data_IF_627905582485
#
_entry.id   IF_627905582485
#
_cell.length_a   1.000
_cell.length_b   1.000
_cell.length_c   1.000
_cell.angle_alpha   90.00
_cell.angle_beta   90.00
_cell.angle_gamma   90.00
#
_symmetry.space_group_name_H-M   'P 1'
#
loop_
_entity.id
_entity.type
_entity.pdbx_description
1 polymer ?
#
# COMPACT_ATOMS: atom_id res chain seq x y z
N UNK A 1 8.25 -11.60 21.73
CA UNK A 1 8.87 -10.41 21.28
C UNK A 1 9.05 -10.49 19.51
N UNK A 2 9.84 -11.53 19.30
CA UNK A 2 9.93 -11.35 18.07
C UNK A 2 8.82 -11.17 17.21
N UNK A 3 7.56 -11.52 16.94
CA UNK A 3 6.33 -11.51 16.29
C UNK A 3 6.12 -10.11 16.92
N UNK A 4 6.13 -9.39 17.93
CA UNK A 4 5.39 -7.80 18.15
C UNK A 4 6.44 -6.94 17.12
N UNK A 5 7.32 -7.89 17.11
CA UNK A 5 8.49 -6.48 15.90
C UNK A 5 8.75 -7.01 14.64
N UNK A 6 8.01 -8.20 14.50
CA UNK A 6 8.04 -8.40 13.25
C UNK A 6 6.21 -7.71 12.31
N UNK A 7 5.11 -7.33 12.93
CA UNK A 7 4.21 -6.76 13.26
C UNK A 7 4.40 -5.23 12.97
N UNK A 8 5.38 -4.90 13.60
CA UNK A 8 5.72 -3.39 13.72
C UNK A 8 6.73 -3.25 12.26
N UNK A 9 7.08 -3.76 12.01
CA UNK A 9 8.46 -3.67 10.48
C UNK A 9 7.14 -4.10 9.28
N UNK A 10 6.09 -4.76 9.69
CA UNK A 10 5.30 -4.62 7.96
C UNK A 10 4.29 -3.57 8.44
N UNK A 11 4.05 -3.08 9.39
CA UNK A 11 3.23 -1.67 9.65
C UNK A 11 4.33 -0.88 9.16
N UNK A 12 4.92 -0.52 9.67
CA UNK A 12 6.06 0.78 9.23
C UNK A 12 6.55 -0.05 7.61
N UNK A 13 6.65 -0.74 6.89
CA UNK A 13 6.74 -0.91 5.36
C UNK A 13 5.38 -0.63 4.57
N UNK A 14 4.08 -1.25 5.23
CA UNK A 14 3.15 -0.76 4.40
C UNK A 14 2.64 1.17 5.14
N UNK A 15 2.96 1.49 5.83
CA UNK A 15 3.08 2.78 6.00
C UNK A 15 4.05 3.73 5.24
N UNK A 16 4.84 3.88 5.10
CA UNK A 16 5.84 4.19 4.13
C UNK A 16 5.19 3.95 2.40
N UNK A 17 5.02 3.02 2.36
CA UNK A 17 3.82 2.20 0.96
C UNK A 17 2.56 3.53 0.80
N UNK A 18 1.95 3.27 2.29
CA UNK A 18 0.72 3.84 2.11
C UNK A 18 0.33 5.88 1.75
N UNK A 19 1.95 6.54 2.58
CA UNK A 19 1.92 7.73 2.05
C UNK A 19 2.64 7.73 1.21
N UNK A 20 3.60 6.95 0.55
CA UNK A 20 4.26 7.25 -0.71
C UNK A 20 2.68 7.04 -1.74
N UNK A 21 1.75 6.65 -1.82
CA UNK A 21 0.59 5.97 -2.56
C UNK A 21 -0.29 7.29 -2.40
N UNK A 22 -0.80 7.46 -1.48
CA UNK A 22 -1.77 8.59 -1.40
C UNK A 22 -1.20 9.64 -1.95
N UNK A 23 0.00 10.67 -1.60
CA UNK A 23 1.05 11.65 -1.89
C UNK A 23 0.67 11.62 -3.79
N UNK A 24 1.08 10.71 -4.01
CA UNK A 24 1.31 10.27 -5.58
C UNK A 24 -0.41 10.48 -6.39
N UNK A 25 -1.32 9.55 -5.98
CA UNK A 25 -3.06 9.99 -6.15
C UNK A 25 -3.17 11.14 -6.09
N UNK A 26 -3.11 11.69 -4.79
CA UNK A 26 -3.75 13.02 -4.95
C UNK A 26 -2.99 14.06 -5.33
N UNK A 27 -1.97 14.19 -5.95
CA UNK A 27 -0.96 14.89 -6.68
C UNK A 27 -1.32 14.70 -8.51
N UNK A 28 -1.91 13.44 -8.71
CA UNK A 28 -2.44 13.36 -10.47
C UNK A 28 -3.03 14.56 -11.04
N UNK A 29 -4.14 15.04 -10.38
CA UNK A 29 -4.68 16.16 -10.55
C UNK A 29 -3.83 17.08 -11.42
N UNK A 30 -3.09 17.55 -10.25
CA UNK A 30 -1.55 18.37 -11.14
C UNK A 30 -0.60 18.42 -12.30
N UNK A 31 -0.76 16.98 -12.28
CA UNK A 31 0.37 16.22 -13.42
C UNK A 31 -0.73 16.14 -14.63
N UNK A 32 -1.98 16.49 -14.57
CA UNK A 32 -2.77 16.06 -16.03
C UNK A 32 -3.45 17.45 -16.61
N UNK A 33 -3.45 18.21 -15.17
CA UNK A 33 -3.85 19.96 -15.96
C UNK A 33 -2.63 20.64 -16.23
N UNK A 34 -1.59 20.45 -15.10
CA UNK A 34 -0.57 21.85 -15.25
C UNK A 34 0.75 21.18 -16.22
N UNK A 35 1.32 19.64 -16.35
CA UNK A 35 2.42 19.28 -16.67
C UNK A 35 2.12 19.03 -18.07
N UNK A 36 1.27 17.89 -18.06
CA UNK A 36 0.55 17.25 -19.36
C UNK A 36 -0.53 18.50 -20.22
N UNK A 37 -1.00 19.42 -19.68
CA UNK A 37 -1.91 20.32 -20.57
C UNK A 37 -3.54 19.52 -20.90
N UNK A 38 -3.69 18.12 -20.19
CA UNK A 38 -4.75 17.40 -20.56
C UNK A 38 -5.52 16.46 -19.66
N UNK A 39 -6.93 18.02 -19.05
CA UNK A 39 -7.18 17.76 -17.97
C UNK A 39 -8.27 16.57 -18.21
N UNK A 40 -8.84 16.64 -19.51
CA UNK A 40 -9.84 15.34 -19.45
C UNK A 40 -9.36 13.90 -19.47
N UNK A 41 -8.16 13.87 -19.72
CA UNK A 41 -7.12 12.52 -19.63
C UNK A 41 -7.58 12.40 -18.03
N UNK A 42 -7.25 13.01 -16.99
CA UNK A 42 -7.29 12.96 -15.35
C UNK A 42 -8.09 11.93 -15.10
N UNK A 43 -9.15 11.59 -15.77
CA UNK A 43 -10.48 9.73 -15.81
C UNK A 43 -9.71 9.17 -16.11
N UNK A 44 -8.92 8.76 -16.48
CA UNK A 44 -7.58 7.51 -16.61
C UNK A 44 -7.45 7.16 -15.29
N UNK A 45 -7.36 7.95 -14.31
CA UNK A 45 -6.90 7.99 -12.84
C UNK A 45 -7.97 7.22 -11.80
N UNK A 46 -8.86 6.96 -12.35
CA UNK A 46 -10.01 6.47 -12.03
C UNK A 46 -10.21 5.20 -12.02
N UNK A 47 -10.05 5.12 -13.77
CA UNK A 47 -10.78 3.97 -14.60
C UNK A 47 -9.38 2.62 -14.38
N UNK A 48 -8.15 2.79 -14.42
CA UNK A 48 -7.09 2.29 -14.33
C UNK A 48 -7.40 1.29 -12.90
N UNK A 49 -7.26 2.06 -11.81
CA UNK A 49 -7.30 1.55 -10.23
C UNK A 49 -8.95 0.39 -10.42
N UNK A 50 -10.05 1.20 -11.11
CA UNK A 50 -11.18 0.37 -10.79
C UNK A 50 -10.87 -0.88 -11.76
N UNK A 51 -10.82 -0.91 -13.36
CA UNK A 51 -10.67 -2.24 -13.58
C UNK A 51 -9.48 -2.95 -12.88
N UNK A 52 -8.48 -2.55 -12.02
CA UNK A 52 -7.25 -3.36 -12.25
C UNK A 52 -8.20 -3.70 -10.43
N UNK A 53 -8.40 -3.29 -9.74
CA UNK A 53 -9.21 -4.07 -8.67
C UNK A 53 -10.64 -4.66 -9.30
N UNK A 54 -11.24 -5.27 -10.06
CA UNK A 54 -12.12 -5.79 -10.30
C UNK A 54 -11.27 -7.65 -10.84
N UNK A 55 -10.06 -7.18 -11.50
CA UNK A 55 -9.40 -8.20 -12.32
C UNK A 55 -8.79 -8.58 -11.26
N UNK A 56 -7.79 -7.65 -10.77
CA UNK A 56 -6.88 -8.15 -9.66
C UNK A 56 -7.71 -8.78 -7.87
N UNK A 57 -8.69 -8.77 -7.55
CA UNK A 57 -9.40 -9.14 -6.47
C UNK A 57 -9.81 -10.87 -6.07
N UNK A 58 -10.40 -11.35 -7.69
CA UNK A 58 -9.96 -12.90 -7.88
C UNK A 58 -8.71 -13.70 -8.64
N UNK A 59 -7.93 -12.52 -9.25
CA UNK A 59 -6.55 -13.36 -9.46
C UNK A 59 -5.77 -13.50 -8.22
N UNK A 60 -5.80 -12.70 -7.28
CA UNK A 60 -4.79 -12.55 -6.12
C UNK A 60 -4.67 -14.09 -5.35
N UNK A 61 -5.87 -14.61 -5.23
CA UNK A 61 -6.20 -15.78 -4.50
C UNK A 61 -5.27 -17.16 -4.97
N UNK A 62 -5.65 -17.11 -6.80
CA UNK A 62 -5.11 -17.80 -7.16
C UNK A 62 -3.58 -18.26 -7.54
N UNK A 63 -2.88 -16.65 -7.81
CA UNK A 63 -1.79 -16.51 -7.84
C UNK A 63 -0.79 -16.59 -6.38
N UNK A 64 -1.57 -16.63 -5.21
CA UNK A 64 -0.74 -16.60 -4.23
C UNK A 64 -1.04 -18.33 -3.26
N UNK A 65 -1.81 -19.05 -4.14
CA UNK A 65 -1.21 -20.60 -4.35
C UNK A 65 0.04 -20.93 -5.12
N UNK A 66 0.19 -20.37 -5.91
CA UNK A 66 1.95 -20.36 -6.72
C UNK A 66 2.94 -19.86 -6.13
N UNK A 67 2.36 -18.49 -6.22
CA UNK A 67 3.76 -17.83 -5.41
C UNK A 67 3.50 -17.34 -3.80
N UNK A 68 4.62 -17.31 -3.34
CA UNK A 68 4.37 -16.77 -1.96
C UNK A 68 4.06 -15.53 -2.04
N UNK A 69 3.71 -14.63 -0.49
CA UNK A 69 3.35 -13.58 -0.72
C UNK A 69 4.22 -12.59 -0.52
N UNK A 70 5.56 -13.34 -0.16
CA UNK A 70 6.82 -12.06 0.35
C UNK A 70 7.24 -12.14 -1.66
N UNK A 71 7.09 -12.87 -2.51
CA UNK A 71 7.42 -12.55 -4.17
C UNK A 71 6.16 -11.73 -4.49
N UNK A 72 4.77 -11.86 -4.17
CA UNK A 72 3.88 -10.89 -4.45
C UNK A 72 4.10 -9.95 -4.41
N UNK A 73 4.39 -9.81 -2.97
CA UNK A 73 4.43 -8.03 -2.81
C UNK A 73 5.70 -7.44 -2.91
N UNK A 74 6.77 -8.31 -3.24
CA UNK A 74 7.92 -7.90 -3.72
C UNK A 74 8.40 -7.24 -4.91
N UNK A 75 7.14 -8.22 -5.88
CA UNK A 75 7.07 -7.76 -7.50
C UNK A 75 6.04 -7.10 -7.81
N UNK A 76 5.26 -6.61 -7.20
CA UNK A 76 4.33 -5.48 -6.62
C UNK A 76 4.78 -4.08 -6.69
N UNK A 77 5.98 -3.74 -5.31
CA UNK A 77 7.15 -2.48 -4.71
C UNK A 77 7.98 -2.51 -6.32
N UNK A 78 8.56 -3.56 -6.93
CA UNK A 78 9.18 -3.08 -8.27
C UNK A 78 8.80 -3.05 -9.01
N UNK A 79 7.80 -3.48 -9.57
CA UNK A 79 6.85 -2.48 -10.37
C UNK A 79 6.10 -1.22 -10.18
N UNK A 80 5.97 -1.10 -8.70
CA UNK A 80 5.45 0.08 -8.63
C UNK A 80 6.80 1.52 -8.50
N UNK A 81 8.15 0.77 -8.08
CA UNK A 81 9.71 1.55 -9.03
C UNK A 81 9.37 1.60 -10.02
N UNK A 82 9.16 1.07 -11.10
CA UNK A 82 9.17 0.98 -12.49
C UNK A 82 8.25 2.05 -12.98
N UNK A 83 7.18 2.09 -12.35
CA UNK A 83 6.31 3.39 -12.86
C UNK A 83 6.37 4.50 -12.42
N UNK A 84 6.84 4.01 -10.81
CA UNK A 84 7.62 5.90 -10.66
C UNK A 84 8.58 6.48 -11.02
N UNK A 85 9.49 5.95 -11.60
CA UNK A 85 10.80 6.09 -12.18
C UNK A 85 10.25 6.54 -14.24
N UNK A 86 9.28 5.84 -14.33
CA UNK A 86 8.51 6.31 -15.25
C UNK A 86 7.65 7.60 -15.50
N UNK A 87 7.05 7.88 -14.65
CA UNK A 87 6.37 9.17 -13.87
C UNK A 87 7.40 9.83 -13.63
N UNK A 88 8.55 10.26 -13.37
CA UNK A 88 9.75 10.99 -13.07
C UNK A 88 10.53 11.44 -14.02
N UNK A 89 10.58 10.71 -14.89
CA UNK A 89 11.47 10.83 -16.38
C UNK A 89 10.77 11.67 -17.43
N UNK A 90 9.69 11.07 -17.52
CA UNK A 90 8.79 10.99 -18.51
C UNK A 90 7.42 11.66 -18.76
N UNK A 91 6.96 12.21 -17.41
CA UNK A 91 5.42 13.02 -17.36
C UNK A 91 5.00 13.88 -17.79
N UNK A 92 6.03 13.97 -19.45
CA UNK A 92 5.25 15.26 -19.89
C UNK A 92 4.76 14.31 -21.11
N UNK A 93 4.93 12.96 -21.24
CA UNK A 93 4.20 11.68 -22.35
C UNK A 93 2.80 11.30 -21.99
N UNK A 94 1.85 11.78 -22.51
CA UNK A 94 0.44 10.92 -21.92
C UNK A 94 0.97 9.28 -22.55
N UNK A 95 0.93 8.81 -23.63
CA UNK A 95 0.81 7.67 -23.60
C UNK A 95 1.58 6.81 -22.46
N UNK A 96 3.36 7.25 -22.78
CA UNK A 96 4.28 6.65 -21.65
C UNK A 96 3.44 7.33 -20.16
N UNK A 97 2.50 8.23 -19.64
CA UNK A 97 2.57 8.51 -18.15
C UNK A 97 0.98 7.39 -18.13
N UNK A 98 0.30 6.88 -19.20
CA UNK A 98 -0.84 6.01 -18.72
C UNK A 98 -0.30 4.70 -18.44
N UNK A 99 1.05 4.44 -19.20
CA UNK A 99 1.63 2.90 -19.00
C UNK A 99 2.41 2.74 -17.39
N UNK A 100 2.59 3.90 -17.44
CA UNK A 100 3.46 4.31 -15.61
C UNK A 100 2.02 4.31 -14.53
N UNK A 101 1.21 4.79 -14.87
CA UNK A 101 -0.13 3.93 -14.06
C UNK A 101 -0.81 3.12 -13.91
N UNK A 102 -0.80 2.16 -15.19
CA UNK A 102 -0.72 0.74 -14.98
C UNK A 102 0.16 -0.05 -13.95
N UNK A 103 1.53 0.13 -14.17
CA UNK A 103 2.56 -0.08 -13.15
C UNK A 103 2.56 0.29 -12.28
N UNK A 104 1.62 1.35 -11.80
CA UNK A 104 1.42 2.01 -10.22
C UNK A 104 0.25 1.47 -9.51
N UNK A 105 -1.46 1.54 -10.23
CA UNK A 105 -2.01 1.20 -9.70
C UNK A 105 -2.46 -0.50 -9.50
N UNK A 106 -2.13 -1.38 -10.61
CA UNK A 106 -2.16 -2.85 -10.68
C UNK A 106 -1.53 -2.89 -9.51
N UNK A 107 -0.16 -2.77 -9.10
CA UNK A 107 0.42 -3.86 -7.82
C UNK A 107 -0.12 -2.98 -6.74
N UNK A 108 -0.36 -1.54 -6.43
CA UNK A 108 -1.13 -1.29 -5.63
C UNK A 108 -2.51 -2.48 -5.06
N UNK A 109 -3.05 -3.06 -5.80
CA UNK A 109 -3.70 -3.85 -5.23
C UNK A 109 -3.40 -5.24 -4.64
N UNK A 110 -2.44 -5.94 -5.43
CA UNK A 110 -1.03 -7.18 -5.17
C UNK A 110 -0.92 -6.72 -3.48
N UNK A 111 -0.08 -5.19 -3.15
CA UNK A 111 0.62 -4.79 -2.01
C UNK A 111 -0.16 -4.88 -0.56
N UNK A 112 -1.52 -4.47 -1.28
CA UNK A 112 -2.68 -3.95 -0.30
C UNK A 112 -3.63 -5.47 0.24
N UNK A 113 -3.37 -6.37 -0.82
CA UNK A 113 -4.26 -7.65 -0.24
C UNK A 113 -3.11 -8.14 0.19
N UNK A 114 -1.91 -8.64 -0.26
CA UNK A 114 -0.95 -9.10 0.89
C UNK A 114 -0.69 -8.52 2.32
N UNK A 115 -0.75 -6.78 2.61
CA UNK A 115 -0.56 -6.37 3.80
C UNK A 115 -1.90 -6.53 4.57
N UNK A 116 -3.07 -6.92 4.34
CA UNK A 116 -4.41 -7.24 5.02
C UNK A 116 -3.90 -8.55 5.36
N UNK A 117 -3.54 -9.83 4.36
CA UNK A 117 -3.84 -11.19 4.64
C UNK A 117 -2.49 -11.25 5.44
N UNK A 118 -1.13 -10.94 5.69
CA UNK A 118 -0.15 -10.22 6.71
C UNK A 118 -0.79 -9.90 8.08
N UNK A 119 -1.75 -8.80 7.83
CA UNK A 119 -2.10 -8.87 9.43
C UNK A 119 -3.09 -9.80 10.22
N UNK A 120 -3.87 -10.13 9.47
CA UNK A 120 -4.96 -11.59 9.71
C UNK A 120 -4.10 -12.85 10.13
N UNK A 121 -2.96 -13.21 9.55
CA UNK A 121 -1.96 -14.08 9.98
C UNK A 121 -1.25 -13.61 11.71
N UNK A 122 -1.12 -12.31 11.63
CA UNK A 122 -0.60 -11.93 13.29
C UNK A 122 -1.77 -12.25 13.70
N UNK A 123 -2.90 -12.37 14.12
CA UNK A 123 -3.96 -12.20 14.83
C UNK A 123 -4.13 -13.76 14.93
N UNK A 124 -4.08 -14.82 14.43
CA UNK A 124 -4.04 -16.30 14.75
C UNK A 124 -2.63 -16.80 15.48
N UNK A 125 -1.35 -15.88 14.91
CA UNK A 125 -0.31 -16.24 15.43
C UNK A 125 0.02 -15.53 17.42
N UNK A 126 -0.86 -14.01 17.73
CA UNK A 126 -1.06 -13.59 18.36
C UNK A 126 -2.10 -14.43 19.77
N UNK A 127 -3.17 -14.95 18.90
CA UNK A 127 -4.60 -15.89 19.66
C UNK A 127 -3.28 -17.31 20.32
N UNK A 128 -2.66 -17.81 19.34
CA UNK A 128 -2.16 -18.99 20.02
C UNK A 128 -1.00 -18.96 21.41
N UNK A 129 -0.14 -17.99 21.09
CA UNK A 129 1.18 -17.44 22.05
C UNK A 129 0.30 -16.50 23.37
N UNK A 130 -0.79 -15.92 23.36
CA UNK A 130 -1.51 -15.20 24.08
C UNK A 130 -3.22 -15.99 24.79
N UNK A 131 -3.14 -16.65 24.07
CA UNK A 131 -4.73 -17.31 24.32
C UNK A 131 -5.94 -16.35 23.94
N UNK A 132 -5.50 -15.24 23.67
CA UNK A 132 -6.80 -14.04 23.46
C UNK A 132 -7.05 -13.67 22.10
N UNK A 133 -7.78 -13.38 21.04
CA UNK A 133 -7.88 -13.07 19.74
C UNK A 133 -8.08 -11.51 19.82
N UNK A 134 -7.04 -10.42 19.47
CA UNK A 134 -7.27 -9.57 19.59
C UNK A 134 -7.48 -9.05 17.99
N UNK A 135 -8.39 -9.49 17.67
CA UNK A 135 -9.27 -9.33 16.16
C UNK A 135 -9.24 -7.96 15.89
N UNK A 136 -10.22 -7.37 16.27
CA UNK A 136 -10.53 -5.90 16.17
C UNK A 136 -9.26 -5.20 16.51
N UNK A 137 -8.85 -5.22 17.47
CA UNK A 137 -7.55 -4.38 17.43
C UNK A 137 -6.52 -4.21 16.35
N UNK A 138 -6.14 -5.60 16.17
CA UNK A 138 -5.54 -5.71 15.00
C UNK A 138 -6.05 -5.79 13.27
N UNK A 139 -7.02 -5.45 13.41
CA UNK A 139 -7.61 -5.01 12.51
C UNK A 139 -8.01 -3.77 11.89
N UNK A 140 -8.03 -2.81 13.12
CA UNK A 140 -8.43 -1.70 12.86
C UNK A 140 -6.86 -0.37 12.74
N UNK A 141 -5.25 -1.65 12.64
CA UNK A 141 -4.33 -0.77 12.29
C UNK A 141 -4.32 -0.42 11.10
N UNK A 142 -5.28 -1.32 10.12
CA UNK A 142 -4.79 -0.83 8.58
C UNK A 142 -5.70 0.86 8.27
N UNK A 143 -6.86 0.55 8.98
CA UNK A 143 -8.15 1.86 8.89
C UNK A 143 -7.20 3.23 9.34
N UNK A 144 -6.57 2.99 10.22
CA UNK A 144 -5.81 3.86 11.16
C UNK A 144 -4.34 4.26 10.41
N UNK A 145 -3.63 3.88 9.79
CA UNK A 145 -2.47 4.31 8.72
C UNK A 145 -3.47 4.61 7.60
N UNK A 146 -4.48 4.26 7.01
CA UNK A 146 -4.86 5.20 5.99
C UNK A 146 -5.59 6.13 5.96
N UNK A 147 -5.57 6.05 7.38
CA UNK A 147 -6.57 7.73 7.49
C UNK A 147 -5.52 8.70 8.18
N UNK A 148 -4.60 7.68 8.79
CA UNK A 148 -3.19 8.77 8.48
C UNK A 148 -2.58 9.44 7.59
N UNK A 149 -2.32 8.15 6.75
CA UNK A 149 -2.14 8.66 5.24
C UNK A 149 -2.35 9.52 4.73
N UNK A 150 -3.70 9.38 4.63
CA UNK A 150 -4.99 10.49 3.94
C UNK A 150 -4.63 11.60 4.42
N UNK A 151 -4.92 11.85 5.97
CA UNK A 151 -4.67 13.11 6.51
C UNK A 151 -2.99 14.08 6.02
N UNK A 152 -2.05 13.23 5.95
CA UNK A 152 -0.53 13.76 5.88
C UNK A 152 -0.73 14.26 4.11
N UNK A 153 -1.24 13.37 3.58
CA UNK A 153 -1.42 13.44 2.12
C UNK A 153 -1.71 15.01 1.84
N UNK A 154 -3.07 15.39 2.14
CA UNK A 154 -4.00 16.49 2.33
C UNK A 154 -2.94 17.72 2.28
N UNK A 155 -1.89 17.42 3.08
CA UNK A 155 -1.10 18.48 3.39
C UNK A 155 -0.08 18.41 2.35
N UNK A 156 0.29 17.31 2.12
CA UNK A 156 1.37 17.13 1.64
C UNK A 156 1.06 17.78 -0.08
N UNK A 157 -0.04 16.82 -0.64
CA UNK A 157 -0.85 17.68 -1.80
C UNK A 157 -0.94 19.49 -1.99
N UNK A 158 -1.23 19.90 -1.44
CA UNK A 158 -1.48 21.71 -0.85
C UNK A 158 0.36 21.91 -0.97
N UNK A 159 1.08 21.68 -0.10
CA UNK A 159 1.99 21.75 0.03
C UNK A 159 3.36 21.72 -1.47
N UNK A 160 3.00 20.30 -2.16
CA UNK A 160 3.72 20.18 -3.55
C UNK A 160 3.08 21.17 -3.95
N UNK A 161 1.58 21.65 -4.42
CA UNK A 161 0.97 22.51 -5.58
C UNK A 161 1.89 24.03 -5.07
N UNK A 162 1.83 24.49 -3.68
CA UNK A 162 2.74 25.56 -3.51
C UNK A 162 4.07 25.80 -3.73
N UNK A 163 4.71 24.71 -3.32
CA UNK A 163 5.95 24.52 -3.48
C UNK A 163 6.50 24.79 -5.25
N UNK A 164 5.33 24.11 -5.94
CA UNK A 164 5.58 24.23 -7.47
C UNK A 164 5.04 25.41 -8.29
N UNK A 165 4.28 26.60 -7.60
CA UNK A 165 3.25 27.58 -8.31
C UNK A 165 1.82 27.16 -8.85
N UNK A 166 1.48 25.79 -8.64
CA UNK A 166 0.56 24.96 -8.92
C UNK A 166 -0.81 25.79 -8.49
N UNK A 167 -1.03 27.07 -8.19
CA UNK A 167 -2.19 27.65 -7.39
C UNK A 167 -2.96 28.43 -8.08
N UNK A 168 -3.75 29.09 -7.36
CA UNK A 168 -4.30 30.02 -8.09
C UNK A 168 -4.92 30.21 -9.34
N UNK A 169 -4.61 30.98 -10.05
CA UNK A 169 -5.26 31.42 -10.99
C UNK A 169 -3.97 31.23 -12.57
N UNK A 170 -2.98 29.93 -11.98
CA UNK A 170 -1.79 29.52 -12.82
C UNK A 170 -2.59 28.31 -13.59
N UNK A 171 -1.69 28.62 -14.98
CA UNK A 171 -2.62 27.56 -16.20
C UNK A 171 -1.25 26.85 -16.28
N UNK A 172 -1.62 26.18 -17.34
CA UNK A 172 -0.02 25.48 -17.91
C UNK A 172 0.74 25.69 -19.00
N UNK A 173 0.21 27.13 -19.42
CA UNK A 173 1.41 27.59 -19.84
C UNK A 173 2.24 28.84 -18.98
N UNK A 174 1.60 28.68 -18.21
CA UNK A 174 2.73 29.61 -16.62
C UNK A 174 3.69 29.14 -16.39
N UNK A 175 3.45 27.25 -16.30
CA UNK A 175 4.20 26.76 -15.68
C UNK A 175 6.22 26.51 -16.48
N UNK A 176 6.75 27.04 -15.82
CA UNK A 176 8.62 27.05 -15.98
C UNK A 176 8.79 25.66 -15.82
N UNK A 177 10.43 25.25 -16.39
CA UNK A 177 11.00 23.98 -16.40
C UNK A 177 11.17 24.06 -15.13
N UNK A 178 11.59 24.90 -13.71
CA UNK A 178 12.16 25.13 -12.39
C UNK A 178 11.09 24.55 -12.07
N UNK A 179 9.24 24.66 -12.06
CA UNK A 179 8.19 24.75 -11.18
C UNK A 179 7.72 23.58 -11.68
N UNK A 180 7.91 22.57 -12.98
CA UNK A 180 7.99 21.20 -13.51
C UNK A 180 8.55 20.21 -12.60
N UNK A 181 10.13 20.85 -12.30
CA UNK A 181 11.03 20.30 -11.79
C UNK A 181 10.87 19.95 -10.37
N UNK A 182 10.27 21.13 -9.58
CA UNK A 182 10.00 20.51 -8.72
C UNK A 182 8.76 19.86 -7.68
N UNK A 183 7.67 19.93 -8.60
CA UNK A 183 6.64 19.37 -8.89
C UNK A 183 7.11 17.44 -8.72
N UNK A 184 7.78 17.32 -9.88
CA UNK A 184 8.22 15.78 -10.14
C UNK A 184 9.21 15.48 -8.74
N UNK A 185 10.00 16.32 -8.11
CA UNK A 185 10.75 15.91 -7.00
C UNK A 185 9.62 15.51 -6.06
N UNK A 186 8.83 16.24 -5.37
CA UNK A 186 8.10 15.94 -4.59
C UNK A 186 6.81 15.05 -4.56
N UNK A 187 6.46 14.82 -6.17
CA UNK A 187 5.26 14.40 -6.78
C UNK A 187 5.73 12.93 -6.66
N UNK A 188 6.81 12.43 -7.30
CA UNK A 188 7.68 11.14 -7.59
C UNK A 188 8.95 10.67 -7.39
N UNK A 189 9.89 11.82 -6.86
CA UNK A 189 11.06 11.22 -6.74
C UNK A 189 11.08 10.82 -5.10
N UNK A 190 10.05 11.98 -3.89
CA UNK A 190 10.43 11.50 -2.77
C UNK A 190 9.73 10.00 -2.26
N UNK A 191 8.51 10.10 -3.13
CA UNK A 191 7.64 8.32 -2.98
C UNK A 191 8.48 7.49 -3.56
N UNK A 192 8.98 7.49 -4.67
CA UNK A 192 10.14 6.68 -5.21
C UNK A 192 10.99 6.44 -3.84
N UNK A 193 11.80 6.88 -3.38
CA UNK A 193 12.39 6.79 -1.77
C UNK A 193 11.48 6.11 -1.02
N UNK A 194 10.77 6.52 -0.64
CA UNK A 194 9.56 5.42 0.22
C UNK A 194 9.28 4.46 -0.13
N UNK A 195 8.86 3.93 -1.39
CA UNK A 195 8.74 2.97 -1.70
C UNK A 195 9.69 2.07 -2.13
N UNK A 196 10.94 2.38 -2.06
CA UNK A 196 12.29 1.97 -2.05
C UNK A 196 12.64 1.59 -0.50
N UNK A 197 12.72 2.41 0.41
CA UNK A 197 12.67 2.03 1.47
C UNK A 197 11.89 1.26 2.12
N UNK A 198 10.33 1.29 1.74
CA UNK A 198 8.76 0.31 2.30
C UNK A 198 9.45 -1.20 2.19
N UNK A 199 10.16 -1.48 0.37
CA UNK A 199 11.03 -2.84 0.16
C UNK A 199 11.96 -2.98 0.87
N UNK A 200 13.27 -2.31 1.19
CA UNK A 200 14.05 -3.29 1.90
C UNK A 200 14.21 -3.46 3.34
N UNK A 201 12.81 -2.11 4.39
CA UNK A 201 12.31 -2.58 5.34
C UNK A 201 11.57 -3.92 5.28
N UNK A 202 10.70 -4.00 4.45
CA UNK A 202 10.05 -5.80 4.24
C UNK A 202 10.99 -6.83 4.30
N UNK A 203 11.79 -6.90 2.77
CA UNK A 203 12.79 -7.42 2.51
C UNK A 203 13.67 -8.14 3.66
N UNK A 204 14.59 -7.13 4.57
CA UNK A 204 15.40 -7.70 5.56
C UNK A 204 14.17 -7.79 6.96
N UNK A 205 13.20 -7.53 7.25
CA UNK A 205 12.97 -7.63 8.77
C UNK A 205 11.64 -8.08 8.52
N UNK A 206 11.02 -8.69 7.61
CA UNK A 206 9.70 -9.68 7.27
C UNK A 206 9.81 -10.81 7.38
N UNK A 207 10.02 -11.69 8.10
CA UNK A 207 10.34 -13.28 8.41
C UNK A 207 9.21 -14.09 8.12
N UNK A 208 7.80 -14.03 8.78
CA UNK A 208 6.69 -14.41 8.44
C UNK A 208 6.51 -14.77 7.10
N UNK A 209 6.40 -16.28 6.55
CA UNK A 209 6.17 -16.98 5.71
C UNK A 209 4.96 -18.12 5.56
N UNK A 210 4.53 -17.88 4.61
CA UNK A 210 3.37 -19.18 4.66
C UNK A 210 3.44 -20.81 5.23
N UNK A 211 4.48 -21.03 5.25
CA UNK A 211 5.01 -22.22 5.93
C UNK A 211 5.40 -21.92 7.72
N UNK A 212 5.33 -21.13 8.06
CA UNK A 212 5.24 -20.77 9.26
C UNK A 212 3.93 -20.44 9.64
N UNK A 213 2.93 -19.79 8.74
CA UNK A 213 1.66 -19.15 9.01
C UNK A 213 0.92 -20.84 9.48
N UNK A 214 1.23 -21.45 8.19
CA UNK A 214 0.65 -22.81 8.29
C UNK A 214 0.84 -23.99 9.52
N UNK A 215 1.71 -23.90 10.55
CA UNK A 215 2.01 -24.33 11.31
C UNK A 215 1.68 -23.56 12.46
N UNK A 216 1.34 -22.47 12.58
CA UNK A 216 0.70 -21.77 13.61
C UNK A 216 -0.86 -21.87 13.46
N UNK A 217 -1.49 -22.41 12.48
CA UNK A 217 -2.63 -22.83 12.62
C UNK A 217 -2.61 -23.88 12.82
N UNK A 218 -2.31 -24.93 12.52
CA UNK A 218 -2.05 -26.36 12.87
C UNK A 218 -1.70 -26.50 14.44
N UNK A 219 -0.91 -26.24 15.06
CA UNK A 219 -0.95 -25.59 16.61
C UNK A 219 -1.90 -24.89 17.10
N UNK A 220 -2.49 -23.86 16.67
CA UNK A 220 -3.26 -23.06 17.27
C UNK A 220 -5.01 -24.33 17.04
N UNK A 221 -4.98 -25.01 16.13
CA UNK A 221 -6.58 -25.74 15.91
C UNK A 221 -6.16 -26.82 16.82
N UNK A 222 -5.22 -27.88 17.02
CA UNK A 222 -4.34 -28.92 18.29
C UNK A 222 -4.94 -28.35 19.53
N UNK A 223 -4.50 -26.85 20.02
CA UNK A 223 -4.88 -26.44 21.16
C UNK A 223 -6.03 -26.21 21.50
N UNK A 224 -6.72 -25.46 20.42
CA UNK A 224 -8.67 -25.46 20.48
C UNK A 224 -9.10 -26.78 20.89
N UNK A 225 -8.67 -27.55 20.36
CA UNK A 225 -9.29 -28.91 20.37
C UNK A 225 -9.08 -29.46 21.89
N UNK A 226 -7.53 -29.61 22.37
CA UNK A 226 -7.49 -30.33 23.59
C UNK A 226 -8.05 -29.21 24.57
N UNK A 227 -9.26 -27.77 24.37
CA UNK A 227 -9.19 -27.32 25.71
C UNK A 227 -8.41 -26.15 26.31
N UNK A 228 -6.98 -26.00 25.70
CA UNK A 228 -5.96 -25.57 26.15
C UNK A 228 -6.24 -23.54 26.11
N UNK A 229 -6.93 -23.61 24.97
CA UNK A 229 -7.09 -22.03 24.50
C UNK A 229 -8.60 -22.76 24.45
N UNK A 230 -9.28 -21.25 24.82
CA UNK A 230 -11.11 -21.09 24.63
C UNK A 230 -10.72 -20.13 23.63
N UNK A 231 -11.84 -20.32 22.81
CA UNK A 231 -12.27 -19.25 21.69
C UNK A 231 -13.20 -18.28 22.61
N UNK A 232 -12.79 -16.89 22.48
CA UNK A 232 -13.37 -15.96 22.51
C UNK A 232 -14.58 -15.35 22.15
N UNK A 233 -15.09 -16.40 21.08
CA UNK A 233 -16.89 -16.11 20.33
C UNK A 233 -17.58 -17.27 20.93
N UNK A 234 -16.70 -18.66 21.47
CA UNK A 234 -17.40 -19.26 22.81
C UNK A 234 -17.72 -19.17 24.34
N UNK A 235 -17.09 -18.07 24.52
CA UNK A 235 -16.88 -17.71 25.39
C UNK A 235 -17.96 -16.44 26.11
N UNK A 236 -18.18 -15.68 25.04
CA UNK A 236 -19.36 -14.88 24.47
C UNK A 236 -21.06 -15.36 24.55
N UNK A 237 -21.20 -16.37 24.08
CA UNK A 237 -22.03 -17.40 24.28
C UNK A 237 -22.92 -17.91 25.36
N UNK A 238 -21.67 -18.19 26.35
CA UNK A 238 -21.81 -19.35 27.37
C UNK A 238 -22.28 -18.00 28.41
N UNK A 239 -21.67 -16.93 28.33
CA UNK A 239 -22.00 -15.41 29.86
C UNK A 239 -23.38 -14.93 28.76
N UNK A 240 -24.26 -14.86 28.45
CA UNK A 240 -25.26 -14.95 27.67
C UNK A 240 -26.57 -16.15 28.10
#
# INVERSE_FOLDING_TARGET
EMCIRDRLWVALSYLLYAIANVITTGVMYYLFVFVLDEPAAFSITGIIPLIAGFIMAPLYPILNRWIPRRYLFTGGMVSMIIGYTMLALFSSNLPVVIVALIFFYVPAQFIQMTAILSLTDSIEYGQLKNGRRNEAVTLSVRPMLDKIGGAMSNGAVGAVALAAGMTGHATAADMTASNIATFKTFAFYVPLVLIILSLVVFWFKVKIDEKMHAQIVEELEAKLASGEIVDDEAQAVIKN
#
